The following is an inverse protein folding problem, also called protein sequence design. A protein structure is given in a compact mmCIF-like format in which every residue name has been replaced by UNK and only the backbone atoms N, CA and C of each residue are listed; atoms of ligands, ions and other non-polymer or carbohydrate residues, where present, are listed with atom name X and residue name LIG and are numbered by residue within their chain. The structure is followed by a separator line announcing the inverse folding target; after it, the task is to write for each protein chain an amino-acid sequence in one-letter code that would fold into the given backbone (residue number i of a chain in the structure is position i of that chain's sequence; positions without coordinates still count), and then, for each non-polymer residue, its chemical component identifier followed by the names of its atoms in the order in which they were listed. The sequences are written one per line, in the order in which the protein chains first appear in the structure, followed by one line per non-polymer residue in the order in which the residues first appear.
data_IF_490567171223
#
_entry.id   IF_490567171223
#
_cell.length_a   1.000
_cell.length_b   1.000
_cell.length_c   1.000
_cell.angle_alpha   90.00
_cell.angle_beta   90.00
_cell.angle_gamma   90.00
#
_symmetry.space_group_name_H-M   'P 1'
#
loop_
_entity.id
_entity.type
_entity.pdbx_description
1 polymer ?
#
# COMPACT_ATOMS: atom_id res chain seq x y z
N UNK A 1 -3.98 1.14 14.52
CA UNK A 1 -3.30 0.93 13.63
C UNK A 1 -2.22 -0.25 14.13
N UNK A 2 -1.93 -1.77 13.43
CA UNK A 2 -1.74 -2.95 13.46
C UNK A 2 -0.73 -2.89 12.82
N UNK A 3 0.35 -3.24 12.99
CA UNK A 3 1.68 -3.89 12.02
C UNK A 3 2.04 -5.41 12.83
N UNK A 4 2.67 -6.17 11.86
CA UNK A 4 2.77 -7.59 12.28
C UNK A 4 4.11 -8.34 11.03
N UNK A 5 5.15 -8.75 11.61
CA UNK A 5 6.43 -8.98 11.07
C UNK A 5 6.27 -10.77 11.19
N UNK A 6 6.05 -10.97 9.55
CA UNK A 6 6.01 -12.63 9.96
C UNK A 6 7.43 -12.98 8.97
N UNK A 7 8.22 -14.14 9.66
CA UNK A 7 9.01 -14.58 8.64
C UNK A 7 8.70 -16.14 8.34
N UNK A 8 8.65 -15.93 6.65
CA UNK A 8 8.18 -17.32 5.94
C UNK A 8 9.41 -17.68 4.94
N UNK A 9 9.54 -18.88 5.14
CA UNK A 9 10.87 -19.66 4.49
C UNK A 9 11.64 -18.79 3.81
N UNK A 10 12.09 -17.86 4.41
CA UNK A 10 13.60 -17.32 4.17
C UNK A 10 12.96 -15.60 3.53
N UNK A 11 11.62 -15.51 3.60
CA UNK A 11 10.66 -13.88 3.20
C UNK A 11 10.49 -13.36 4.56
N UNK A 12 10.39 -11.92 4.84
CA UNK A 12 9.71 -11.17 5.67
C UNK A 12 8.32 -10.66 5.62
N UNK A 13 7.53 -10.97 5.72
CA UNK A 13 6.11 -11.06 5.31
C UNK A 13 5.39 -9.52 6.04
N UNK A 14 5.20 -8.44 5.85
CA UNK A 14 4.76 -7.41 6.52
C UNK A 14 2.97 -6.64 6.34
N UNK A 15 2.14 -7.37 7.76
CA UNK A 15 0.77 -6.87 7.08
C UNK A 15 0.36 -5.37 8.35
N UNK A 16 0.44 -5.02 7.90
CA UNK A 16 -0.28 -3.45 8.16
C UNK A 16 -1.91 -3.16 7.86
N UNK A 17 -2.44 -3.16 9.49
CA UNK A 17 -3.83 -2.79 9.77
C UNK A 17 -4.07 -1.58 10.13
N UNK A 18 -5.10 -1.22 9.66
CA UNK A 18 -5.96 0.31 9.72
C UNK A 18 -7.72 0.15 9.71
N UNK A 19 -8.46 0.93 10.77
CA UNK A 19 -9.55 0.65 10.85
C UNK A 19 -10.13 1.78 10.02
N UNK A 20 -9.29 2.26 8.92
CA UNK A 20 -9.94 3.26 7.93
C UNK A 20 -10.94 2.43 6.83
N UNK A 21 -11.55 3.16 6.33
CA UNK A 21 -12.52 2.66 4.78
C UNK A 21 -11.58 2.47 3.74
N UNK A 22 -10.52 2.45 3.98
CA UNK A 22 -9.66 1.91 2.78
C UNK A 22 -9.98 2.92 1.87
N UNK A 23 -9.06 3.06 0.22
CA UNK A 23 -9.78 3.89 -1.02
C UNK A 23 -10.10 3.26 -2.26
N UNK A 24 -10.34 3.70 -3.00
CA UNK A 24 -10.73 2.80 -4.59
C UNK A 24 -9.27 2.94 -5.32
N UNK A 25 -8.89 1.86 -5.55
CA UNK A 25 -7.65 1.92 -6.57
C UNK A 25 -7.50 2.00 -7.38
N UNK A 26 -9.13 2.14 -8.35
CA UNK A 26 -8.87 2.74 -9.53
C UNK A 26 -8.95 4.21 -9.36
N UNK A 27 -9.13 5.16 -8.78
CA UNK A 27 -9.29 6.26 -8.37
C UNK A 27 -8.03 6.71 -8.14
N UNK A 28 -6.92 6.05 -7.79
CA UNK A 28 -5.61 6.61 -7.12
C UNK A 28 -4.82 6.93 -8.66
N UNK A 29 -4.74 8.19 -8.28
CA UNK A 29 -4.13 9.08 -9.80
C UNK A 29 -2.25 8.47 -9.64
N UNK A 30 -2.16 8.52 -11.55
CA UNK A 30 -0.66 7.80 -11.57
C UNK A 30 -0.03 9.22 -11.18
N UNK A 31 1.37 8.94 -10.36
CA UNK A 31 2.03 9.33 -9.96
C UNK A 31 2.99 9.88 -11.13
N UNK A 32 3.23 9.31 -12.04
CA UNK A 32 4.08 9.28 -13.09
C UNK A 32 3.62 10.21 -14.09
N UNK A 33 2.00 10.68 -14.14
CA UNK A 33 1.59 11.46 -15.11
C UNK A 33 2.11 13.01 -14.95
N UNK A 34 2.22 13.44 -16.10
CA UNK A 34 3.26 15.09 -16.41
C UNK A 34 2.69 15.84 -15.27
N UNK A 35 1.34 15.73 -14.65
CA UNK A 35 0.48 16.82 -14.35
C UNK A 35 1.02 16.61 -12.46
N UNK A 36 1.02 15.37 -12.02
CA UNK A 36 1.28 15.02 -10.84
C UNK A 36 3.21 14.83 -10.47
N UNK A 37 4.34 14.96 -11.11
CA UNK A 37 5.33 15.17 -11.11
C UNK A 37 5.97 15.85 -10.39
N UNK A 38 5.40 17.04 -10.70
CA UNK A 38 5.99 17.74 -9.16
C UNK A 38 5.32 17.80 -7.75
N UNK A 39 4.21 16.99 -7.86
CA UNK A 39 3.74 16.93 -6.56
C UNK A 39 4.38 16.28 -5.32
N UNK A 40 4.84 16.80 -4.22
CA UNK A 40 5.88 16.72 -3.37
C UNK A 40 4.90 15.17 -2.75
N UNK A 41 3.64 14.85 -2.51
CA UNK A 41 3.44 13.79 -2.16
C UNK A 41 2.86 12.38 -2.84
N UNK A 42 1.81 11.55 -2.23
CA UNK A 42 0.95 10.56 -3.57
C UNK A 42 2.05 9.70 -3.97
N UNK A 43 2.91 9.47 -3.59
CA UNK A 43 3.84 8.52 -3.90
C UNK A 43 4.24 7.05 -3.32
N UNK A 44 3.30 7.48 -2.13
CA UNK A 44 3.78 5.74 -1.25
C UNK A 44 2.83 4.86 -2.26
N UNK A 45 2.17 4.19 -2.70
CA UNK A 45 1.63 2.84 -4.03
C UNK A 45 2.74 2.54 -4.77
N UNK A 46 3.33 3.61 -5.37
CA UNK A 46 4.56 3.51 -6.19
C UNK A 46 5.84 3.02 -5.64
N UNK A 47 6.15 3.67 -4.18
CA UNK A 47 7.25 3.01 -3.59
C UNK A 47 6.93 1.67 -3.13
N UNK A 48 6.45 1.58 -2.05
CA UNK A 48 5.77 -0.06 -2.03
C UNK A 48 5.82 -1.10 -2.76
N UNK A 49 5.03 -0.56 -4.29
CA UNK A 49 5.33 -1.45 -5.41
C UNK A 49 6.66 -1.49 -6.08
N UNK A 50 7.16 -0.31 -5.71
CA UNK A 50 8.98 -0.60 -6.68
C UNK A 50 9.96 -1.04 -5.74
N UNK A 51 9.52 -1.20 -4.35
CA UNK A 51 10.57 -2.39 -3.42
C UNK A 51 9.88 -3.59 -2.76
N UNK A 52 8.85 -3.75 -2.93
CA UNK A 52 8.68 -5.10 -2.42
C UNK A 52 8.26 -6.04 -3.75
N UNK A 53 8.56 -7.72 -3.58
CA UNK A 53 8.31 -8.46 -4.39
C UNK A 53 6.90 -8.91 -4.55
N UNK A 54 5.88 -8.73 -3.54
CA UNK A 54 4.92 -9.10 -3.42
C UNK A 54 3.96 -8.06 -3.08
N UNK A 55 2.97 -7.36 -3.88
CA UNK A 55 1.80 -6.41 -2.73
C UNK A 55 0.51 -6.87 -2.82
N UNK A 56 -0.07 -6.96 -1.89
CA UNK A 56 -1.39 -7.05 -1.56
C UNK A 56 -2.65 -6.23 -0.89
N UNK A 57 -4.08 -5.91 -1.06
CA UNK A 57 -4.60 -4.90 -0.70
C UNK A 57 -5.49 -5.62 0.05
N UNK A 58 -6.65 -5.17 0.82
CA UNK A 58 -7.70 -6.08 1.07
C UNK A 58 -8.45 -4.67 1.75
N UNK A 59 -9.81 -3.75 1.36
CA UNK A 59 -10.32 -2.49 2.07
C UNK A 59 -11.76 -3.32 1.89
N UNK A 60 -12.38 -2.49 3.29
CA UNK A 60 -13.39 -3.13 3.47
C UNK A 60 -14.02 -1.22 4.27
N UNK A 61 -15.28 -1.06 4.17
CA UNK A 61 -15.83 0.13 5.24
C UNK A 61 -15.22 0.35 5.99
N UNK A 62 -14.91 -0.47 7.18
CA UNK A 62 -14.21 0.05 8.04
C UNK A 62 -12.36 -0.69 8.40
N UNK A 63 -12.20 -1.04 7.21
CA UNK A 63 -10.79 -1.58 7.77
C UNK A 63 -10.15 -1.26 5.85
N UNK A 64 -8.81 -1.02 6.69
CA UNK A 64 -7.77 -1.22 5.53
C UNK A 64 -6.65 -2.60 5.95
N UNK A 65 -6.26 -3.25 4.90
CA UNK A 65 -4.84 -4.38 5.22
C UNK A 65 -4.35 -4.28 4.04
N UNK A 66 -2.95 -4.04 4.06
CA UNK A 66 -1.92 -4.28 3.41
C UNK A 66 -1.02 -5.16 3.57
N UNK A 67 -1.10 -6.09 2.49
CA UNK A 67 0.27 -7.15 3.05
C UNK A 67 1.28 -6.91 2.19
N UNK A 68 2.58 -6.92 2.75
CA UNK A 68 4.47 -6.53 2.13
C UNK A 68 4.74 -7.97 2.21
#
# INVERSE_FOLDING_TARGET
MDIRFIEERGALRIDIRDSGPGFDMDAVPDPLAEENLLKPSGRGLLVIRTMMDEVQHHFTESLTKVTL
#
